data_IF_332699148326
#
_entry.id   IF_332699148326
#
_cell.length_a   1.000
_cell.length_b   1.000
_cell.length_c   1.000
_cell.angle_alpha   90.00
_cell.angle_beta   90.00
_cell.angle_gamma   90.00
#
_symmetry.space_group_name_H-M   'P 1'
#
loop_
_entity.id
_entity.type
_entity.pdbx_description
1 polymer ?
#
# COMPACT_ATOMS: atom_id res chain seq x y z
N UNK A 1 -28.15 -21.76 6.50
CA UNK A 1 -27.68 -20.68 6.73
C UNK A 1 -26.20 -20.50 7.42
N UNK A 2 -25.62 -20.13 7.59
CA UNK A 2 -23.67 -20.50 8.12
C UNK A 2 -23.74 -18.99 7.84
N UNK A 3 -23.81 -18.21 8.73
CA UNK A 3 -22.74 -17.05 8.63
C UNK A 3 -21.42 -17.09 9.31
N UNK A 4 -20.07 -17.42 8.19
CA UNK A 4 -19.23 -17.70 8.46
C UNK A 4 -18.32 -16.25 8.78
N UNK A 5 -18.07 -15.58 10.02
CA UNK A 5 -17.32 -14.68 10.28
C UNK A 5 -15.86 -15.31 10.08
N UNK A 6 -15.67 -14.27 9.21
CA UNK A 6 -13.80 -15.48 8.55
C UNK A 6 -13.05 -14.00 9.30
N UNK A 7 -11.94 -14.57 10.76
CA UNK A 7 -11.02 -13.31 11.17
C UNK A 7 -9.85 -14.09 10.06
N UNK A 8 -9.13 -12.80 9.91
CA UNK A 8 -8.00 -13.00 9.29
C UNK A 8 -7.08 -13.81 9.41
N UNK A 9 -7.34 -15.47 9.04
CA UNK A 9 -6.80 -16.51 9.51
C UNK A 9 -5.22 -15.99 9.28
N UNK A 10 -4.05 -16.22 9.70
CA UNK A 10 -3.01 -16.62 8.93
C UNK A 10 -2.56 -17.78 8.31
N UNK A 11 -2.56 -18.18 6.54
CA UNK A 11 -2.58 -19.08 6.24
C UNK A 11 -2.06 -18.82 4.76
N UNK A 12 -0.68 -17.82 4.42
CA UNK A 12 0.51 -18.06 3.61
C UNK A 12 0.14 -18.66 2.23
N UNK A 13 -0.84 -19.62 1.54
CA UNK A 13 -0.60 -20.55 0.43
C UNK A 13 -1.40 -19.63 -0.54
N UNK A 14 -2.39 -19.06 -0.71
CA UNK A 14 -3.56 -18.10 -1.90
C UNK A 14 -3.59 -17.06 -2.03
N UNK A 15 -2.01 -16.49 -1.87
CA UNK A 15 -2.38 -14.95 -2.97
C UNK A 15 -1.54 -15.21 -4.61
N UNK A 16 -1.21 -16.09 -4.71
CA UNK A 16 -0.90 -16.33 -5.85
C UNK A 16 -1.24 -17.19 -6.79
N UNK A 17 -2.34 -18.14 -6.63
CA UNK A 17 -3.43 -18.47 -7.27
C UNK A 17 -4.48 -17.32 -8.32
N UNK A 18 -4.92 -16.46 -6.82
CA UNK A 18 -6.14 -15.52 -6.93
C UNK A 18 -5.78 -14.30 -8.22
N UNK A 19 -5.07 -14.48 -9.40
CA UNK A 19 -5.03 -13.30 -10.34
C UNK A 19 -5.45 -13.87 -11.48
N UNK A 20 -6.53 -14.79 -11.71
CA UNK A 20 -7.40 -15.62 -12.86
C UNK A 20 -8.67 -16.28 -13.37
N UNK A 21 -9.28 -15.57 -12.36
CA UNK A 21 -10.75 -15.66 -12.39
C UNK A 21 -11.44 -14.99 -11.83
N UNK A 22 -12.28 -14.02 -12.74
CA UNK A 22 -13.35 -13.31 -12.31
C UNK A 22 -14.13 -13.39 -11.00
N UNK A 23 -13.79 -12.05 -10.32
CA UNK A 23 -14.54 -12.08 -9.21
C UNK A 23 -14.27 -10.41 -8.92
N UNK A 24 -13.94 -9.55 -9.73
CA UNK A 24 -13.71 -8.07 -9.75
C UNK A 24 -15.14 -7.08 -9.38
N UNK A 25 -14.48 -6.62 -7.99
CA UNK A 25 -15.07 -5.57 -7.16
C UNK A 25 -15.32 -5.54 -5.63
N UNK A 26 -15.57 -7.10 -5.64
CA UNK A 26 -15.66 -6.40 -4.05
C UNK A 26 -14.57 -6.84 -2.73
N UNK A 27 -13.66 -7.64 -3.43
CA UNK A 27 -12.44 -7.96 -3.13
C UNK A 27 -11.07 -6.82 -3.09
N UNK A 28 -11.90 -6.20 -3.92
CA UNK A 28 -10.65 -4.67 -3.62
C UNK A 28 -10.66 -3.36 -2.70
N UNK A 29 -12.21 -3.53 -1.94
CA UNK A 29 -12.28 -3.04 -0.76
C UNK A 29 -12.00 -3.33 0.84
N UNK A 30 -11.65 -4.51 0.86
CA UNK A 30 -11.65 -5.63 1.84
C UNK A 30 -10.04 -5.45 2.46
N UNK A 31 -9.31 -5.08 0.78
CA UNK A 31 -7.81 -5.22 1.17
C UNK A 31 -7.63 -3.81 1.52
N UNK A 32 -8.17 -2.85 0.52
CA UNK A 32 -7.68 -1.33 0.81
C UNK A 32 -7.51 -1.07 2.69
N UNK A 33 -8.24 -1.08 2.96
CA UNK A 33 -8.37 -0.46 4.31
C UNK A 33 -7.57 -1.14 5.74
N UNK A 34 -6.73 -2.20 4.75
CA UNK A 34 -5.66 -2.28 5.63
C UNK A 34 -4.68 -2.22 5.35
N UNK A 35 -4.36 -1.58 4.01
CA UNK A 35 -2.91 -1.17 3.75
C UNK A 35 -2.54 0.33 4.73
N UNK A 36 -3.76 1.43 5.00
CA UNK A 36 -3.69 2.43 5.43
C UNK A 36 -2.87 2.43 6.79
N UNK A 37 -2.95 1.06 7.47
CA UNK A 37 -2.66 0.49 8.80
C UNK A 37 -1.46 0.27 8.61
N UNK A 38 -0.42 0.51 7.75
CA UNK A 38 1.11 0.11 7.59
C UNK A 38 1.84 1.15 7.33
N UNK A 39 1.59 2.61 7.49
CA UNK A 39 2.19 3.32 6.32
C UNK A 39 2.66 4.68 7.37
N UNK A 40 2.10 4.51 8.36
CA UNK A 40 2.52 5.90 9.26
C UNK A 40 2.85 5.21 10.54
N UNK A 41 3.78 5.37 11.17
CA UNK A 41 5.21 5.85 12.11
C UNK A 41 4.04 5.74 13.43
N UNK A 42 3.35 7.04 13.38
CA UNK A 42 2.62 8.06 13.75
C UNK A 42 1.17 7.25 14.18
N UNK A 43 0.79 6.52 14.77
CA UNK A 43 -0.95 5.95 14.55
C UNK A 43 -1.95 7.18 15.21
N UNK A 44 -1.87 8.29 14.72
CA UNK A 44 -3.06 9.65 14.95
C UNK A 44 -4.31 8.60 14.49
N UNK A 45 -5.13 8.69 15.50
CA UNK A 45 -6.55 8.52 15.49
C UNK A 45 -7.22 8.84 13.93
N UNK A 46 -7.17 9.88 13.38
CA UNK A 46 -7.31 10.36 12.08
C UNK A 46 -7.37 9.42 10.87
N UNK A 47 -6.40 8.86 11.12
CA UNK A 47 -6.14 7.43 9.95
C UNK A 47 -6.83 6.76 9.99
N UNK A 48 -7.48 6.25 11.49
CA UNK A 48 -8.44 4.77 11.26
C UNK A 48 -9.83 4.89 10.53
N UNK A 49 -10.24 3.82 9.90
CA UNK A 49 -11.51 3.66 9.80
C UNK A 49 -12.44 4.20 10.07
N UNK A 50 -13.12 5.54 9.73
CA UNK A 50 -14.60 5.85 10.57
C UNK A 50 -15.59 5.03 10.28
N UNK A 51 -16.33 4.32 10.92
CA UNK A 51 -17.81 3.91 10.52
C UNK A 51 -18.55 4.73 9.52
N UNK A 52 -18.47 5.94 9.76
CA UNK A 52 -19.63 6.80 9.33
C UNK A 52 -18.59 7.24 7.84
N UNK A 53 -17.32 6.85 7.46
CA UNK A 53 -16.62 7.28 6.69
C UNK A 53 -17.51 7.34 4.72
N UNK A 54 -17.80 8.50 4.20
CA UNK A 54 -17.72 8.45 2.84
C UNK A 54 -16.81 8.56 1.94
N UNK A 55 -17.40 7.48 0.87
CA UNK A 55 -16.12 7.19 0.16
C UNK A 55 -14.78 8.40 -0.30
N UNK A 56 -14.97 9.86 0.03
CA UNK A 56 -14.37 10.56 -0.57
C UNK A 56 -14.02 11.29 1.08
N UNK A 57 -13.91 10.78 2.33
CA UNK A 57 -13.47 11.02 3.19
C UNK A 57 -12.11 11.32 3.97
N UNK A 58 -11.31 10.16 2.97
CA UNK A 58 -9.51 10.19 3.03
C UNK A 58 -9.22 11.23 2.45
N UNK A 59 -9.97 12.19 1.30
CA UNK A 59 -9.18 13.16 0.81
C UNK A 59 -8.34 13.69 1.38
N UNK A 60 -9.04 14.15 2.65
CA UNK A 60 -8.85 15.03 3.56
C UNK A 60 -7.67 14.97 4.40
N UNK A 61 -7.00 13.74 4.61
CA UNK A 61 -6.43 13.09 5.51
C UNK A 61 -5.05 12.35 4.71
N UNK A 62 -5.71 12.34 3.62
CA UNK A 62 -4.29 11.37 2.64
C UNK A 62 -3.17 12.24 2.76
N UNK A 63 -2.70 13.08 2.66
CA UNK A 63 -1.21 13.78 2.54
C UNK A 63 -1.12 13.42 4.16
N UNK A 64 -1.55 13.16 4.87
CA UNK A 64 -1.03 12.83 6.64
C UNK A 64 -0.95 11.31 6.81
N UNK A 65 -2.01 10.41 6.28
CA UNK A 65 -2.25 9.11 6.36
C UNK A 65 -1.50 8.36 5.26
N UNK A 66 -0.99 8.81 3.86
CA UNK A 66 -0.44 7.92 2.67
C UNK A 66 -1.44 7.97 1.80
N UNK A 67 -1.01 7.83 0.76
CA UNK A 67 -1.61 6.83 -0.45
C UNK A 67 -0.46 6.17 -0.96
N UNK A 68 -0.84 4.59 -0.91
CA UNK A 68 -0.31 3.76 -1.47
C UNK A 68 -1.10 4.04 -3.07
N UNK A 69 -0.05 3.81 -4.20
CA UNK A 69 -0.51 3.84 -5.64
C UNK A 69 -0.48 2.45 -6.50
N UNK A 70 0.98 2.60 -6.06
CA UNK A 70 1.88 0.95 -6.75
C UNK A 70 1.80 -0.01 -5.65
N UNK A 71 1.78 -0.98 -5.77
CA UNK A 71 2.10 -2.27 -4.85
C UNK A 71 2.93 -3.39 -5.23
N UNK A 72 4.26 -3.97 -5.15
CA UNK A 72 4.86 -5.01 -5.48
C UNK A 72 4.95 -6.06 -4.77
N UNK A 73 4.95 -7.17 -4.80
CA UNK A 73 5.65 -8.42 -3.76
C UNK A 73 6.76 -8.51 -4.49
N UNK A 74 8.01 -9.01 -3.83
CA UNK A 74 9.04 -9.73 -4.20
C UNK A 74 8.20 -11.46 -3.91
N UNK A 75 8.43 -11.77 -5.13
CA UNK A 75 8.24 -13.54 -5.14
C UNK A 75 9.10 -14.27 -4.49
N UNK A 76 10.39 -13.91 -4.01
CA UNK A 76 11.34 -14.65 -3.51
C UNK A 76 11.22 -14.40 -2.26
N UNK A 77 11.58 -13.23 -1.74
CA UNK A 77 11.36 -12.53 0.40
C UNK A 77 10.16 -12.77 0.20
N UNK A 78 9.01 -12.69 -0.31
CA UNK A 78 7.67 -11.53 0.23
C UNK A 78 7.28 -10.73 0.71
N UNK A 79 8.78 -9.84 0.70
CA UNK A 79 8.57 -8.28 0.68
C UNK A 79 7.39 -7.98 0.14
N UNK A 80 6.65 -6.51 0.35
CA UNK A 80 5.74 -6.11 -0.06
C UNK A 80 6.62 -4.55 -0.52
N UNK A 81 6.56 -3.81 -1.24
CA UNK A 81 6.82 -2.71 -1.86
C UNK A 81 6.01 -1.90 -1.70
N UNK A 82 6.25 -0.73 -1.83
CA UNK A 82 4.85 0.06 -1.96
C UNK A 82 5.49 1.21 -2.40
N UNK A 83 4.84 2.26 -3.36
CA UNK A 83 5.03 3.56 -4.19
C UNK A 83 3.95 4.26 -3.18
N UNK A 84 4.58 5.16 -2.42
CA UNK A 84 2.90 6.27 -1.64
C UNK A 84 3.49 7.66 -2.48
N UNK A 85 2.39 8.28 -2.42
CA UNK A 85 1.83 9.13 -3.24
C UNK A 85 2.77 10.85 -2.59
N UNK A 86 2.78 10.74 -1.28
CA UNK A 86 3.56 11.34 -0.09
C UNK A 86 4.54 10.67 0.61
N UNK A 87 5.19 9.97 0.52
CA UNK A 87 5.80 9.04 1.79
C UNK A 87 7.09 8.18 1.08
N UNK A 88 6.92 8.32 -0.55
CA UNK A 88 8.04 7.88 -1.48
C UNK A 88 7.77 6.25 -1.50
N UNK A 89 9.22 5.37 -1.86
CA UNK A 89 9.24 4.07 -1.47
C UNK A 89 9.31 3.56 -0.50
N UNK A 90 8.18 2.65 0.00
CA UNK A 90 8.59 1.89 1.21
C UNK A 90 8.23 0.28 0.97
N UNK A 91 8.39 -0.03 1.96
CA UNK A 91 8.54 -1.66 1.94
C UNK A 91 7.81 -2.20 3.72
N UNK A 92 6.99 -2.97 3.22
CA UNK A 92 6.48 -3.82 4.77
C UNK A 92 7.53 -6.05 4.57
N UNK A 93 7.87 -6.13 5.51
CA UNK A 93 8.20 -7.47 5.24
C UNK A 93 6.79 -8.52 5.13
N UNK A 94 7.53 -10.13 4.97
CA UNK A 94 6.28 -10.99 4.77
C UNK A 94 5.67 -11.10 6.02
N UNK A 95 5.80 -10.71 7.23
CA UNK A 95 5.43 -10.90 8.72
C UNK A 95 4.22 -9.60 8.47
N UNK A 96 4.29 -8.76 7.79
CA UNK A 96 3.54 -7.56 7.72
C UNK A 96 3.98 -6.71 9.03
N UNK A 97 3.15 -6.16 9.34
CA UNK A 97 3.78 -4.59 10.26
C UNK A 97 4.10 -3.62 9.77
N UNK A 98 4.90 -2.23 10.20
CA UNK A 98 4.49 -0.66 9.85
C UNK A 98 5.92 -1.17 8.66
N UNK A 99 5.30 -0.17 7.99
CA UNK A 99 6.24 0.09 6.43
C UNK A 99 7.13 0.72 6.90
N UNK A 100 8.76 0.70 6.45
CA UNK A 100 9.92 1.19 6.44
C UNK A 100 10.24 1.81 5.27
N UNK A 101 10.63 3.17 5.21
CA UNK A 101 10.86 3.98 3.87
C UNK A 101 12.54 3.46 3.65
N UNK A 102 11.98 3.17 2.29
CA UNK A 102 13.68 2.34 1.56
C UNK A 102 13.73 4.23 0.71
N UNK A 103 13.15 5.13 0.26
CA UNK A 103 13.42 6.00 -0.73
C UNK A 103 12.58 6.79 -0.69
N UNK A 104 12.98 8.24 -0.07
CA UNK A 104 12.32 9.80 -0.35
C UNK A 104 12.81 11.02 -1.03
N UNK A 105 14.25 10.50 -1.76
CA UNK A 105 14.72 11.48 -3.09
C UNK A 105 15.49 10.72 -3.40
N UNK A 106 15.49 11.09 -4.88
CA UNK A 106 16.45 10.70 -6.17
C UNK A 106 17.27 11.51 -6.57
N UNK A 107 18.62 11.42 -6.80
CA UNK A 107 19.70 12.25 -7.01
C UNK A 107 19.28 14.02 -6.30
N UNK A 108 19.21 13.50 -5.83
CA UNK A 108 19.07 14.97 -4.69
C UNK A 108 17.66 15.69 -4.76
N UNK A 109 16.76 14.90 -5.82
CA UNK A 109 15.83 15.39 -5.75
C UNK A 109 14.54 14.59 -5.01
N UNK A 110 14.14 15.62 -3.99
CA UNK A 110 12.96 14.36 -3.29
C UNK A 110 11.78 14.39 -4.13
N UNK A 111 10.93 12.62 -3.89
CA UNK A 111 9.95 12.29 -4.73
C UNK A 111 8.58 12.82 -3.72
N UNK A 112 7.97 13.35 -4.87
CA UNK A 112 6.68 14.22 -4.18
C UNK A 112 5.21 13.36 -4.88
N UNK A 113 5.59 12.80 -5.75
CA UNK A 113 4.36 12.05 -6.57
C UNK A 113 4.32 10.57 -6.56
N UNK A 114 5.00 9.63 -5.79
CA UNK A 114 5.83 8.29 -6.20
C UNK A 114 4.30 7.80 -6.89
N UNK A 115 4.25 7.04 -8.03
CA UNK A 115 3.18 6.50 -8.52
C UNK A 115 3.01 5.13 -8.61
N UNK A 116 4.51 4.07 -9.03
CA UNK A 116 3.94 2.93 -9.37
C UNK A 116 5.73 2.34 -8.50
N UNK A 117 5.98 1.26 -8.76
CA UNK A 117 7.05 0.50 -8.01
C UNK A 117 6.95 -0.93 -8.59
N UNK A 118 7.99 -1.34 -9.37
CA UNK A 118 8.38 -3.17 -9.43
C UNK A 118 9.25 -3.29 -9.42
N UNK A 119 9.71 -4.76 -9.28
CA UNK A 119 11.14 -5.58 -8.81
C UNK A 119 10.80 -6.37 -10.19
N UNK A 120 12.73 -6.47 -10.28
CA UNK A 120 13.22 -7.37 -11.24
C UNK A 120 13.52 -9.10 -10.69
N UNK A 121 13.72 -9.37 -11.42
CA UNK A 121 14.38 -10.99 -10.99
C UNK A 121 15.75 -10.94 -10.20
N UNK A 122 16.15 -10.10 -10.56
CA UNK A 122 18.07 -9.88 -9.65
C UNK A 122 17.81 -9.22 -8.22
N UNK A 123 16.54 -8.15 -8.04
CA UNK A 123 16.05 -7.52 -6.98
C UNK A 123 16.36 -6.17 -7.15
N UNK A 124 16.64 -5.71 -8.38
CA UNK A 124 16.17 -4.27 -8.56
C UNK A 124 15.50 -3.54 -8.61
N UNK A 125 15.22 -2.48 -7.81
CA UNK A 125 13.48 -2.02 -7.36
C UNK A 125 13.52 -0.25 -8.49
N UNK A 126 12.57 -0.55 -9.66
CA UNK A 126 12.45 0.34 -10.56
C UNK A 126 11.40 1.34 -9.61
N UNK A 127 10.98 2.22 -9.68
CA UNK A 127 9.37 3.12 -9.38
C UNK A 127 9.81 4.14 -10.49
N UNK A 128 8.28 4.98 -10.10
CA UNK A 128 7.84 6.27 -10.84
C UNK A 128 7.49 7.21 -9.65
N UNK A 129 7.76 9.07 -10.21
CA UNK A 129 7.36 9.75 -9.52
C UNK A 129 6.69 10.72 -10.55
N UNK A 130 5.44 10.80 -9.97
CA UNK A 130 4.24 11.39 -11.78
C UNK A 130 4.96 12.98 -11.74
N UNK A 131 5.72 13.38 -10.54
CA UNK A 131 5.60 14.96 -10.58
C UNK A 131 7.35 14.99 -9.68
N UNK A 132 8.00 15.57 -9.81
CA UNK A 132 8.87 16.27 -8.58
C UNK A 132 8.51 17.87 -8.11
N UNK A 133 7.55 18.37 -8.76
CA UNK A 133 7.09 19.88 -8.23
C UNK A 133 5.95 19.72 -7.56
N UNK A 134 4.82 19.08 -7.72
CA UNK A 134 3.63 18.92 -7.60
C UNK A 134 2.96 17.53 -6.44
N UNK A 135 2.24 17.71 -5.55
CA UNK A 135 1.97 16.74 -5.17
C UNK A 135 0.93 16.24 -4.80
N UNK A 136 0.15 14.83 -4.98
CA UNK A 136 -1.25 14.39 -5.20
C UNK A 136 -2.29 15.33 -4.47
N UNK A 137 -3.03 16.16 -5.30
CA UNK A 137 -4.36 16.96 -4.58
C UNK A 137 -5.69 16.46 -5.58
#
# INVERSE_FOLDING_TARGET
MAMLRWECLNERKQMIDFMLTVKYLIVACICWQHLQHFLSKHRSELCNPKASASPLSYVETEHICGRPLGLRFDKKTGDLYIADAYFGVMMVGPQGGLATSLATEAEGVPLRFTNDVDIDTEGNLYFTDSSSNFQRK
#
